data_IF_094279363683
#
_entry.id   IF_094279363683
#
_cell.length_a   1.000
_cell.length_b   1.000
_cell.length_c   1.000
_cell.angle_alpha   90.00
_cell.angle_beta   90.00
_cell.angle_gamma   90.00
#
_symmetry.space_group_name_H-M   'P 1'
#
loop_
_entity.id
_entity.type
_entity.pdbx_description
1 polymer ?
#
# COMPACT_ATOMS: atom_id res chain seq x y z
N UNK A 1 -10.97 -6.81 0.98
CA UNK A 1 -11.63 -6.81 2.70
C UNK A 1 -13.02 -6.18 2.51
N UNK A 2 -13.35 -5.99 3.68
CA UNK A 2 -14.84 -5.32 3.84
C UNK A 2 -14.42 -3.40 4.04
N UNK A 3 -14.55 -2.71 3.72
CA UNK A 3 -14.74 -1.02 3.87
C UNK A 3 -14.86 -0.75 5.31
N UNK A 4 -14.39 0.25 5.54
CA UNK A 4 -14.55 0.51 7.02
C UNK A 4 -16.29 1.47 6.65
N UNK A 5 -17.17 1.54 7.54
CA UNK A 5 -18.51 2.27 7.37
C UNK A 5 -18.04 3.42 7.56
N UNK A 6 -18.41 4.19 6.50
CA UNK A 6 -18.22 6.13 6.15
C UNK A 6 -19.02 6.99 7.55
N UNK A 7 -19.62 6.08 8.65
CA UNK A 7 -20.86 6.85 9.67
C UNK A 7 -20.03 6.38 10.78
N UNK A 8 -18.55 5.66 10.65
CA UNK A 8 -17.85 5.27 11.91
C UNK A 8 -17.05 6.24 12.25
N UNK A 9 -17.55 7.01 13.45
CA UNK A 9 -16.61 7.85 14.22
C UNK A 9 -15.16 7.75 14.50
N UNK A 10 -14.13 7.99 13.65
CA UNK A 10 -12.42 7.71 14.23
C UNK A 10 -12.19 8.77 14.77
N UNK A 11 -11.01 9.04 15.22
CA UNK A 11 -10.03 9.78 16.23
C UNK A 11 -9.90 11.26 15.43
N UNK A 12 -9.82 11.01 13.84
CA UNK A 12 -9.75 12.20 12.85
C UNK A 12 -10.97 12.96 13.00
N UNK A 13 -12.19 12.58 13.51
CA UNK A 13 -13.67 13.35 13.60
C UNK A 13 -13.20 14.13 14.81
N UNK A 14 -12.39 13.42 15.92
CA UNK A 14 -12.18 13.78 17.36
C UNK A 14 -11.12 15.17 17.36
N UNK A 15 -9.87 14.87 16.15
CA UNK A 15 -8.94 16.47 15.96
C UNK A 15 -9.81 17.49 15.66
N UNK A 16 -10.86 16.51 14.39
CA UNK A 16 -11.49 17.77 13.77
C UNK A 16 -12.50 18.89 14.71
N UNK A 17 -12.97 18.10 15.84
CA UNK A 17 -13.77 18.67 16.75
C UNK A 17 -12.49 20.05 17.59
N UNK A 18 -11.61 19.22 17.76
CA UNK A 18 -10.31 20.40 18.37
C UNK A 18 -9.59 21.30 17.35
N UNK A 19 -10.27 21.21 16.41
CA UNK A 19 -9.65 22.21 15.10
C UNK A 19 -8.36 21.71 14.36
N UNK A 20 -7.82 20.56 14.53
CA UNK A 20 -6.67 20.04 13.99
C UNK A 20 -6.90 20.06 12.43
N UNK A 21 -6.25 20.52 11.32
CA UNK A 21 -6.11 19.68 10.18
C UNK A 21 -5.78 18.27 10.37
N UNK A 22 -6.32 17.81 8.91
CA UNK A 22 -5.81 16.52 8.71
C UNK A 22 -5.33 15.86 7.54
N UNK A 23 -4.50 15.23 7.48
CA UNK A 23 -3.31 14.61 6.25
C UNK A 23 -3.40 13.41 6.25
N UNK A 24 -3.75 13.05 4.99
CA UNK A 24 -3.11 11.47 4.90
C UNK A 24 -1.82 11.80 3.31
N UNK A 25 -0.48 11.11 3.88
CA UNK A 25 0.23 10.77 2.48
C UNK A 25 0.35 9.60 2.36
N UNK A 26 -0.01 8.67 1.47
CA UNK A 26 0.61 7.18 1.19
C UNK A 26 -0.61 6.36 1.55
N UNK A 27 -0.62 4.97 2.12
CA UNK A 27 -1.50 4.28 1.70
C UNK A 27 -2.42 4.17 3.12
N UNK A 28 -4.16 4.27 3.04
CA UNK A 28 -4.74 3.71 3.92
C UNK A 28 -5.34 2.76 4.21
N UNK A 29 -5.74 1.88 2.88
CA UNK A 29 -6.46 0.56 3.15
C UNK A 29 -7.50 0.93 3.83
N UNK A 30 -8.54 2.02 3.97
CA UNK A 30 -9.69 2.19 4.90
C UNK A 30 -10.85 1.25 3.81
N UNK A 31 -10.90 1.06 2.63
CA UNK A 31 -11.33 0.69 1.67
C UNK A 31 -11.11 -0.52 0.81
N UNK A 32 -11.79 -1.55 0.22
CA UNK A 32 -11.20 -2.51 -0.83
C UNK A 32 -10.47 -1.93 -1.95
N UNK A 33 -9.37 -1.99 -2.03
CA UNK A 33 -8.30 -1.27 -3.06
C UNK A 33 -8.39 -2.37 -4.49
N UNK A 34 -9.18 -3.77 -4.52
CA UNK A 34 -9.35 -4.41 -5.66
C UNK A 34 -10.78 -3.81 -6.25
N UNK A 35 -10.57 -3.79 -7.73
CA UNK A 35 -11.55 -3.92 -8.60
C UNK A 35 -12.77 -4.57 -8.49
N UNK A 36 -12.94 -5.42 -7.51
CA UNK A 36 -14.33 -6.22 -6.85
C UNK A 36 -14.92 -5.98 -6.21
N UNK A 37 -16.16 -5.33 -6.42
CA UNK A 37 -16.73 -4.67 -5.37
C UNK A 37 -16.86 -6.21 -3.96
N UNK A 38 -16.50 -5.76 -2.77
CA UNK A 38 -16.85 -6.34 -1.80
C UNK A 38 -18.53 -7.22 -1.80
N UNK A 39 -19.39 -6.36 -2.50
CA UNK A 39 -20.49 -6.62 -2.41
C UNK A 39 -20.84 -7.72 -4.15
N UNK A 40 -20.36 -8.83 -3.61
CA UNK A 40 -20.42 -10.18 -4.06
C UNK A 40 -21.45 -10.10 -5.32
N UNK A 41 -21.46 -10.81 -6.23
CA UNK A 41 -22.80 -10.69 -7.25
C UNK A 41 -23.04 -12.25 -6.44
N UNK A 42 -24.81 -12.06 -5.94
CA UNK A 42 -25.75 -12.33 -4.73
C UNK A 42 -25.96 -13.66 -5.56
N UNK A 43 -25.97 -14.97 -4.75
CA UNK A 43 -26.11 -15.97 -5.32
C UNK A 43 -27.29 -16.05 -5.97
N UNK A 44 -27.85 -16.95 -7.06
CA UNK A 44 -29.43 -17.25 -6.74
C UNK A 44 -30.04 -17.71 -6.08
N UNK A 45 -31.22 -17.25 -5.73
CA UNK A 45 -31.99 -18.18 -4.20
C UNK A 45 -32.40 -19.66 -5.19
N UNK A 46 -31.76 -20.70 -4.38
CA UNK A 46 -32.33 -21.90 -4.91
C UNK A 46 -33.69 -22.06 -4.77
N UNK A 47 -33.91 -22.84 -5.94
CA UNK A 47 -35.63 -23.30 -5.85
C UNK A 47 -36.15 -23.58 -5.13
N UNK A 48 -37.66 -23.99 -4.72
CA UNK A 48 -38.13 -23.86 -3.22
C UNK A 48 -37.90 -23.07 -2.02
N UNK A 49 -36.88 -22.54 -2.48
CA UNK A 49 -36.90 -21.17 -1.15
C UNK A 49 -37.33 -20.23 -1.60
N UNK A 50 -37.80 -19.18 -0.61
CA UNK A 50 -38.03 -17.82 -1.04
C UNK A 50 -37.30 -16.63 -0.56
N UNK A 51 -36.97 -15.72 -1.24
CA UNK A 51 -35.49 -14.59 -1.23
C UNK A 51 -36.17 -13.67 -0.53
N UNK A 52 -35.02 -13.26 0.43
CA UNK A 52 -35.75 -12.16 1.37
C UNK A 52 -36.23 -10.74 0.17
N UNK A 53 -36.93 -10.45 0.88
CA UNK A 53 -37.13 -8.70 -0.01
C UNK A 53 -35.97 -7.79 0.08
N UNK A 54 -35.84 -7.58 -1.60
CA UNK A 54 -34.86 -6.42 -1.95
C UNK A 54 -33.94 -5.95 -0.76
N UNK A 55 -35.38 -5.16 0.11
CA UNK A 55 -34.29 -3.85 0.83
C UNK A 55 -33.83 -4.23 1.75
N UNK A 56 -34.15 -5.67 2.37
CA UNK A 56 -33.49 -6.60 3.64
C UNK A 56 -32.50 -7.80 2.96
N UNK A 57 -32.33 -7.45 1.55
CA UNK A 57 -30.98 -8.87 1.25
C UNK A 57 -29.72 -8.30 1.54
N UNK A 58 -29.86 -7.02 1.95
CA UNK A 58 -27.97 -6.60 2.48
C UNK A 58 -27.54 -6.99 4.33
N UNK A 59 -27.13 -7.30 4.64
CA UNK A 59 -26.28 -6.90 5.88
C UNK A 59 -27.08 -5.62 6.49
N UNK A 60 -26.53 -4.81 5.75
CA UNK A 60 -26.63 -3.77 5.75
C UNK A 60 -27.46 -2.63 4.81
N UNK A 61 -28.34 -1.90 5.68
CA UNK A 61 -29.17 -1.26 4.98
C UNK A 61 -28.86 -0.26 3.88
N UNK A 62 -29.92 0.08 3.05
CA UNK A 62 -29.22 0.74 1.61
C UNK A 62 -28.72 1.98 1.25
N UNK A 63 -28.28 2.26 2.67
CA UNK A 63 -27.17 3.83 2.85
C UNK A 63 -25.71 3.45 1.99
N UNK A 64 -25.65 2.49 2.25
CA UNK A 64 -23.98 2.22 1.43
C UNK A 64 -24.45 2.51 0.15
N UNK A 65 -24.10 3.50 -0.24
CA UNK A 65 -24.10 4.23 -1.49
C UNK A 65 -22.76 3.53 -2.14
N UNK A 66 -22.66 2.92 -3.03
CA UNK A 66 -21.53 1.82 -3.54
C UNK A 66 -20.63 2.59 -3.90
N UNK A 67 -20.31 3.65 -4.46
CA UNK A 67 -19.82 4.83 -5.17
C UNK A 67 -18.75 5.22 -4.24
N UNK A 68 -19.00 5.52 -2.82
CA UNK A 68 -18.53 5.88 -1.94
C UNK A 68 -16.86 5.33 -1.65
N UNK A 69 -17.47 3.59 -1.64
CA UNK A 69 -16.77 2.51 -1.09
C UNK A 69 -15.62 2.00 -1.85
N UNK A 70 -15.61 2.93 -3.40
CA UNK A 70 -14.48 2.44 -4.20
C UNK A 70 -13.51 3.58 -4.24
N UNK A 71 -13.17 4.48 -3.76
CA UNK A 71 -12.87 5.97 -3.65
C UNK A 71 -10.64 5.37 -3.91
N UNK A 72 -10.23 3.71 -3.32
CA UNK A 72 -9.04 3.01 -3.37
C UNK A 72 -9.23 2.45 -4.63
N UNK A 73 -10.02 2.22 -5.40
CA UNK A 73 -10.04 1.88 -6.68
C UNK A 73 -9.02 1.80 -7.72
N UNK A 74 -8.06 1.41 -8.02
CA UNK A 74 -6.86 2.14 -9.00
C UNK A 74 -7.51 2.33 -10.32
N UNK A 75 -8.87 2.16 -11.10
CA UNK A 75 -9.99 2.20 -11.79
C UNK A 75 -10.09 3.89 -11.68
N UNK A 76 -9.73 4.16 -11.17
CA UNK A 76 -10.19 5.53 -10.59
C UNK A 76 -8.92 6.92 -11.38
N UNK A 77 -7.90 6.09 -10.47
CA UNK A 77 -6.66 6.87 -11.11
C UNK A 77 -5.50 6.12 -12.57
N UNK A 78 -6.68 5.97 -13.20
CA UNK A 78 -5.76 5.73 -14.96
C UNK A 78 -6.06 7.24 -15.44
N UNK A 79 -4.80 7.39 -15.86
CA UNK A 79 -4.20 8.44 -16.94
C UNK A 79 -5.81 9.11 -17.69
N UNK A 80 -6.10 10.30 -17.60
CA UNK A 80 -7.13 10.63 -18.46
C UNK A 80 -8.91 10.46 -17.45
N UNK A 81 -8.52 10.01 -16.77
CA UNK A 81 -9.76 9.91 -15.85
C UNK A 81 -9.81 11.39 -14.91
N UNK A 82 -10.92 11.51 -14.84
CA UNK A 82 -11.82 12.80 -14.53
C UNK A 82 -12.11 12.26 -12.73
N UNK A 83 -11.94 11.38 -12.44
CA UNK A 83 -12.19 11.02 -10.99
C UNK A 83 -11.78 12.01 -9.97
N UNK A 84 -12.79 12.25 -9.11
CA UNK A 84 -12.28 13.29 -7.52
C UNK A 84 -12.86 12.81 -6.65
N UNK A 85 -11.80 12.48 -5.29
CA UNK A 85 -12.09 11.92 -4.05
C UNK A 85 -13.34 12.92 -3.65
N UNK A 86 -14.26 11.76 -2.95
CA UNK A 86 -14.90 12.48 -2.03
C UNK A 86 -14.14 12.62 -0.57
N UNK A 87 -14.33 14.27 -0.44
CA UNK A 87 -13.41 14.99 0.54
C UNK A 87 -14.05 15.43 1.73
N UNK A 88 -14.37 15.39 3.07
CA UNK A 88 -13.41 14.50 3.81
C UNK A 88 -13.10 13.49 3.39
N UNK A 89 -11.84 12.38 3.40
CA UNK A 89 -12.18 11.07 3.41
C UNK A 89 -11.42 10.62 4.49
N UNK A 90 -12.46 9.61 5.21
CA UNK A 90 -12.72 9.50 6.48
C UNK A 90 -11.92 10.77 7.81
N UNK A 91 -12.43 11.57 7.68
CA UNK A 91 -11.87 12.89 8.01
C UNK A 91 -10.59 13.38 8.04
N UNK A 92 -9.97 12.69 7.03
CA UNK A 92 -8.64 13.26 6.47
C UNK A 92 -9.09 14.62 5.36
N UNK A 93 -8.94 16.03 5.75
CA UNK A 93 -9.14 17.02 4.81
C UNK A 93 -8.14 17.26 3.55
N UNK A 94 -6.92 16.65 3.65
CA UNK A 94 -5.99 16.72 2.65
C UNK A 94 -5.61 15.09 2.10
N UNK A 95 -5.54 14.32 1.12
CA UNK A 95 -4.77 13.10 0.63
C UNK A 95 -4.59 13.37 -0.60
N UNK A 96 -3.22 12.53 -0.32
CA UNK A 96 -2.50 12.05 -1.68
C UNK A 96 -2.06 10.42 -1.53
N UNK A 97 -2.92 9.81 -1.98
CA UNK A 97 -3.31 8.37 -2.14
C UNK A 97 -2.47 7.35 -2.84
N UNK A 98 -1.84 6.34 -1.98
CA UNK A 98 -1.42 5.18 -2.22
C UNK A 98 -2.04 4.11 -2.42
N UNK A 99 -2.09 3.35 -3.11
CA UNK A 99 -2.59 1.89 -2.95
C UNK A 99 -1.90 0.64 -3.85
N UNK A 100 -2.06 -0.90 -3.32
CA UNK A 100 -1.35 -1.06 -3.77
C UNK A 100 0.30 -1.58 -3.28
N UNK A 101 1.62 -2.11 -3.89
CA UNK A 101 2.73 -1.93 -2.97
C UNK A 101 3.81 -2.42 -4.10
N UNK A 102 4.81 -1.90 -3.43
CA UNK A 102 6.01 -1.82 -4.45
C UNK A 102 6.27 -1.02 -5.70
N UNK A 103 6.61 -1.40 -6.56
CA UNK A 103 6.83 -0.26 -7.63
C UNK A 103 5.25 -0.63 -8.65
N UNK A 104 4.28 -0.93 -8.27
CA UNK A 104 2.89 -1.68 -8.98
C UNK A 104 2.07 -0.59 -7.79
N UNK A 105 2.42 0.21 -6.97
CA UNK A 105 1.45 1.72 -6.51
C UNK A 105 0.84 2.10 -6.88
N UNK A 106 -0.74 2.28 -6.81
CA UNK A 106 -1.55 3.09 -7.44
C UNK A 106 -2.05 4.35 -6.79
N UNK A 107 -3.44 4.40 -7.10
CA UNK A 107 -4.08 6.00 -6.33
C UNK A 107 -3.42 7.38 -7.10
N UNK A 108 -3.18 8.14 -6.36
CA UNK A 108 -2.50 9.77 -6.82
C UNK A 108 -1.00 9.54 -7.53
N UNK A 109 -0.42 8.33 -6.80
CA UNK A 109 1.25 8.30 -7.36
C UNK A 109 0.66 7.63 -8.87
N UNK A 110 0.39 6.65 -9.40
CA UNK A 110 0.22 6.53 -10.52
C UNK A 110 -0.11 7.84 -11.97
N UNK A 111 -0.93 9.00 -11.41
CA UNK A 111 -0.84 10.28 -12.23
C UNK A 111 0.17 10.98 -12.26
N UNK A 112 0.93 11.04 -10.65
CA UNK A 112 2.32 11.47 -10.55
C UNK A 112 3.39 10.95 -11.10
N UNK A 113 3.28 9.83 -11.55
CA UNK A 113 4.08 8.94 -11.67
C UNK A 113 4.11 9.30 -13.81
N UNK A 114 3.60 9.36 -14.13
CA UNK A 114 2.71 9.23 -15.42
C UNK A 114 3.29 11.07 -16.12
N UNK A 115 2.86 12.18 -15.25
CA UNK A 115 3.18 13.22 -15.96
C UNK A 115 4.99 13.41 -15.72
N UNK A 116 5.47 12.63 -14.82
CA UNK A 116 6.81 12.42 -14.70
C UNK A 116 7.87 12.24 -15.70
N UNK A 117 7.30 10.56 -16.14
CA UNK A 117 7.89 9.68 -16.98
C UNK A 117 6.54 9.15 -17.88
N UNK A 118 5.87 9.98 -18.77
CA UNK A 118 5.16 9.36 -19.43
C UNK A 118 5.39 8.05 -20.49
N UNK A 119 4.31 6.77 -21.01
CA UNK A 119 4.51 5.49 -20.34
C UNK A 119 5.07 4.70 -19.55
N UNK A 120 4.51 5.45 -18.00
CA UNK A 120 4.89 5.14 -16.58
C UNK A 120 4.97 3.34 -16.23
N UNK A 121 3.78 2.94 -17.10
CA UNK A 121 3.64 1.47 -17.16
C UNK A 121 5.16 0.60 -17.30
N UNK A 122 5.91 1.05 -18.46
CA UNK A 122 6.73 0.31 -19.15
C UNK A 122 8.03 0.18 -18.20
N UNK A 123 8.21 1.27 -16.88
CA UNK A 123 9.30 0.87 -15.82
C UNK A 123 8.60 0.17 -14.67
N UNK A 124 7.61 -0.40 -14.43
CA UNK A 124 6.58 -1.09 -13.52
C UNK A 124 6.57 -2.55 -13.82
N UNK A 125 6.62 -3.41 -12.78
CA UNK A 125 6.66 -4.47 -12.72
C UNK A 125 7.62 -5.88 -13.22
N UNK A 126 7.67 -6.82 -13.16
CA UNK A 126 8.81 -7.86 -13.07
C UNK A 126 8.89 -8.29 -14.66
N UNK A 127 8.26 -7.78 -15.75
CA UNK A 127 8.27 -7.90 -17.17
C UNK A 127 9.05 -6.45 -17.54
N UNK A 128 8.96 -5.94 -17.18
CA UNK A 128 9.81 -4.31 -17.36
C UNK A 128 11.43 -4.26 -16.40
N UNK A 129 11.36 -5.49 -15.42
CA UNK A 129 12.46 -5.28 -14.36
C UNK A 129 14.17 -5.15 -15.12
N UNK A 130 14.77 -4.27 -14.21
CA UNK A 130 16.22 -4.66 -14.72
C UNK A 130 17.11 -5.88 -14.32
N UNK A 131 17.98 -5.92 -15.08
CA UNK A 131 19.09 -6.97 -15.09
C UNK A 131 18.93 -7.18 -13.16
N UNK A 132 19.17 -8.20 -12.82
CA UNK A 132 19.31 -8.88 -11.56
C UNK A 132 19.91 -10.60 -11.53
N UNK A 133 20.39 -10.72 -10.16
CA UNK A 133 20.45 -12.13 -10.26
C UNK A 133 19.53 -13.27 -8.86
N UNK A 134 18.26 -12.63 -8.34
CA UNK A 134 17.98 -12.92 -7.80
C UNK A 134 16.75 -13.97 -8.53
N UNK A 135 16.41 -14.98 -7.43
CA UNK A 135 15.49 -16.17 -7.75
C UNK A 135 13.54 -15.58 -6.72
N UNK A 136 14.07 -15.01 -6.21
CA UNK A 136 13.28 -14.72 -4.81
C UNK A 136 11.94 -14.77 -5.81
N UNK A 137 10.49 -15.33 -5.22
CA UNK A 137 9.43 -14.88 -5.62
C UNK A 137 8.79 -13.85 -5.41
N UNK A 138 8.21 -12.86 -6.38
CA UNK A 138 7.58 -11.16 -6.23
C UNK A 138 9.37 -10.40 -5.83
N UNK A 139 10.44 -10.74 -6.61
CA UNK A 139 11.65 -10.40 -6.21
C UNK A 139 11.79 -9.95 -7.73
N UNK A 140 12.27 -8.28 -8.06
CA UNK A 140 12.27 -7.88 -8.98
C UNK A 140 13.47 -6.44 -8.63
N UNK A 141 14.32 -6.31 -9.80
CA UNK A 141 14.97 -4.76 -9.70
C UNK A 141 13.78 -3.88 -10.84
N UNK A 142 12.95 -2.84 -10.01
CA UNK A 142 12.22 -1.80 -10.34
C UNK A 142 13.24 -1.45 -11.36
N UNK A 143 12.61 -0.81 -12.84
CA UNK A 143 13.07 0.14 -13.54
C UNK A 143 12.41 1.09 -13.59
N UNK A 144 11.47 2.16 -12.01
CA UNK A 144 11.51 3.06 -11.92
C UNK A 144 12.48 3.98 -10.87
N UNK A 145 13.11 4.81 -11.45
CA UNK A 145 13.83 5.70 -10.78
C UNK A 145 13.76 5.78 -9.18
N UNK A 146 15.11 6.27 -8.53
CA UNK A 146 15.04 6.25 -7.06
C UNK A 146 13.75 7.67 -6.75
N UNK A 147 14.46 8.63 -7.04
CA UNK A 147 13.18 9.86 -6.78
C UNK A 147 12.50 9.85 -7.25
N UNK A 148 11.52 9.08 -7.97
CA UNK A 148 10.20 8.43 -8.58
C UNK A 148 9.67 7.63 -8.00
N UNK A 149 10.05 6.70 -7.11
CA UNK A 149 9.09 5.35 -6.47
C UNK A 149 8.70 5.91 -5.68
N UNK A 150 7.78 4.82 -5.01
CA UNK A 150 6.82 5.60 -4.31
C UNK A 150 6.64 5.96 -2.73
N UNK A 151 8.39 5.58 -2.26
CA UNK A 151 8.66 5.82 -0.89
C UNK A 151 9.16 7.87 -0.95
N UNK A 152 9.84 7.84 -2.29
CA UNK A 152 10.15 9.22 -2.86
C UNK A 152 8.57 9.66 -3.27
N UNK A 153 7.94 9.85 -3.65
CA UNK A 153 6.60 10.83 -3.80
C UNK A 153 5.81 10.61 -2.32
N UNK A 154 5.62 9.90 -1.49
CA UNK A 154 5.37 10.20 0.11
C UNK A 154 5.81 11.64 0.45
N UNK A 155 7.48 11.07 0.54
CA UNK A 155 8.46 12.24 0.87
C UNK A 155 7.82 13.76 0.62
N UNK A 156 8.04 13.68 -1.12
CA UNK A 156 7.47 14.84 -1.49
C UNK A 156 6.40 15.48 -1.06
N UNK A 157 5.67 14.70 -1.65
CA UNK A 157 4.24 15.08 -1.32
C UNK A 157 3.72 15.68 0.53
N UNK A 158 4.85 15.05 1.28
CA UNK A 158 4.64 15.17 2.61
C UNK A 158 5.43 16.47 3.35
N UNK A 159 6.88 16.63 2.42
CA UNK A 159 7.47 18.32 2.05
C UNK A 159 6.86 19.52 1.72
N UNK A 160 5.76 19.09 0.93
CA UNK A 160 5.41 20.41 0.57
C UNK A 160 3.75 20.51 1.21
N UNK A 161 2.88 19.68 1.47
CA UNK A 161 2.35 19.67 2.39
C UNK A 161 2.78 20.32 3.84
N UNK A 162 3.73 20.31 4.64
CA UNK A 162 4.13 20.86 5.84
C UNK A 162 4.68 22.57 5.16
N UNK A 163 4.78 22.38 4.21
CA UNK A 163 5.04 24.05 3.64
C UNK A 163 4.38 24.41 3.44
N UNK A 164 3.59 24.27 2.74
CA UNK A 164 1.82 25.31 2.77
C UNK A 164 1.17 25.25 3.81
N UNK A 165 1.43 24.10 4.62
CA UNK A 165 0.97 24.82 5.96
C UNK A 165 1.51 25.66 6.53
N UNK A 166 2.75 25.52 7.04
CA UNK A 166 3.95 27.10 6.92
C UNK A 166 3.00 28.11 6.88
N UNK A 167 2.65 27.94 5.15
CA UNK A 167 2.71 29.54 4.09
C UNK A 167 1.59 29.96 4.41
N UNK A 168 0.31 28.79 4.96
CA UNK A 168 -1.03 29.00 4.98
C UNK A 168 -1.03 30.26 6.69
N UNK A 169 0.50 30.46 7.50
CA UNK A 169 -0.20 31.13 8.65
C UNK A 169 0.04 29.71 9.93
N UNK A 170 -0.29 28.74 9.78
CA UNK A 170 0.13 27.24 10.89
C UNK A 170 -0.61 27.79 12.26
N UNK A 171 -1.78 28.09 11.67
CA UNK A 171 -2.69 28.86 12.97
C UNK A 171 -3.27 27.91 13.80
N UNK A 172 -3.36 27.15 12.91
CA UNK A 172 -4.19 25.35 13.84
C UNK A 172 -2.88 24.39 14.08
N UNK A 173 -3.05 23.18 14.99
CA UNK A 173 -2.51 22.04 15.01
C UNK A 173 -2.78 20.88 13.73
N UNK A 174 -1.80 20.68 13.16
CA UNK A 174 -2.36 19.67 12.49
C UNK A 174 -1.87 18.14 13.05
N UNK A 175 -2.70 17.22 12.15
CA UNK A 175 -2.35 15.52 12.38
C UNK A 175 -2.03 14.99 11.06
N UNK A 176 -0.50 14.61 10.47
CA UNK A 176 -0.69 13.84 9.15
C UNK A 176 -0.11 13.10 9.55
N UNK A 177 -0.57 11.74 8.79
CA UNK A 177 -0.27 10.72 8.55
C UNK A 177 0.58 10.14 7.18
N UNK A 178 2.02 10.09 7.56
CA UNK A 178 2.74 9.35 6.51
C UNK A 178 2.51 7.63 6.52
N UNK A 179 2.40 7.10 5.71
CA UNK A 179 2.13 5.55 5.03
C UNK A 179 2.69 5.00 4.06
N UNK A 180 3.40 4.43 4.51
CA UNK A 180 4.65 3.72 3.27
C UNK A 180 3.80 2.62 2.96
N UNK A 181 3.67 1.79 1.24
CA UNK A 181 3.49 0.64 1.07
C UNK A 181 4.76 -0.47 1.65
N UNK A 182 6.15 0.53 1.30
CA UNK A 182 7.18 -0.42 1.46
C UNK A 182 7.32 -0.79 3.31
N UNK A 183 7.86 -1.79 3.82
CA UNK A 183 8.56 -2.54 3.22
C UNK A 183 7.54 -4.18 2.82
N UNK A 184 6.33 -3.95 2.45
CA UNK A 184 5.68 -5.01 1.73
C UNK A 184 5.73 -5.69 0.77
N UNK A 185 6.15 -7.04 0.31
CA UNK A 185 6.34 -7.61 -1.04
C UNK A 185 4.98 -6.88 -1.69
N UNK A 186 5.53 -6.33 -3.45
CA UNK A 186 6.85 -7.22 -4.27
C UNK A 186 8.33 -6.80 -3.41
N UNK A 187 9.28 -7.39 -3.62
CA UNK A 187 10.48 -6.49 -2.96
C UNK A 187 11.53 -6.07 -3.93
N UNK A 188 10.96 -4.73 -4.34
CA UNK A 188 11.79 -4.09 -5.22
C UNK A 188 12.29 -2.60 -4.80
N UNK A 189 12.99 -2.56 -3.97
CA UNK A 189 13.91 -1.17 -3.16
C UNK A 189 14.79 -0.38 -5.24
N UNK A 190 14.45 0.66 -5.09
CA UNK A 190 15.07 1.27 -6.40
C UNK A 190 16.82 1.43 -6.31
N UNK A 191 17.28 1.88 -7.46
CA UNK A 191 18.90 2.39 -7.36
C UNK A 191 19.61 1.64 -6.11
N UNK A 192 20.12 2.72 -5.63
CA UNK A 192 21.20 2.46 -4.79
C UNK A 192 20.46 1.26 -3.43
N UNK A 193 19.67 1.51 -3.32
CA UNK A 193 18.86 0.59 -2.06
C UNK A 193 18.87 -1.09 -2.64
N UNK A 194 18.73 -1.27 -3.80
CA UNK A 194 18.85 -2.85 -4.38
C UNK A 194 19.53 -3.60 -3.99
N UNK A 195 20.96 -2.74 -4.24
CA UNK A 195 22.29 -3.64 -4.37
C UNK A 195 22.76 -3.03 -2.60
N UNK A 196 22.19 -2.53 -1.20
CA UNK A 196 22.84 -2.02 -0.36
C UNK A 196 23.19 -3.46 0.89
N UNK A 197 22.84 -4.25 0.87
CA UNK A 197 22.53 -5.48 1.65
C UNK A 197 22.56 -6.73 0.85
N UNK A 198 23.57 -7.41 1.25
CA UNK A 198 24.13 -8.67 1.03
C UNK A 198 23.18 -9.74 1.81
N UNK A 199 22.31 -10.90 0.44
CA UNK A 199 21.84 -11.84 1.53
C UNK A 199 22.66 -12.86 1.53
N UNK A 200 24.08 -13.01 1.84
CA UNK A 200 24.59 -13.59 2.56
C UNK A 200 24.97 -13.14 3.74
N UNK A 201 24.79 -12.21 4.01
CA UNK A 201 25.21 -11.21 5.11
C UNK A 201 23.42 -11.73 6.22
N UNK A 202 22.45 -12.13 5.76
CA UNK A 202 21.39 -11.97 6.30
C UNK A 202 21.35 -13.21 6.89
N UNK A 203 20.87 -13.25 8.70
CA UNK A 203 21.11 -14.26 9.48
C UNK A 203 19.48 -14.76 9.68
N UNK A 204 19.36 -15.83 9.40
CA UNK A 204 17.91 -16.52 9.43
C UNK A 204 17.56 -16.72 10.91
N UNK A 205 16.28 -16.42 11.48
CA UNK A 205 15.90 -16.49 12.38
C UNK A 205 16.21 -18.33 13.05
N UNK A 206 16.26 -17.98 14.22
CA UNK A 206 16.57 -19.77 14.73
C UNK A 206 15.50 -20.41 14.55
N UNK A 207 13.81 -20.10 14.73
CA UNK A 207 12.88 -20.47 14.39
C UNK A 207 12.83 -21.28 13.28
N UNK A 208 13.63 -20.33 11.89
CA UNK A 208 13.58 -20.87 10.61
C UNK A 208 13.83 -22.82 10.54
N UNK A 209 14.36 -23.12 11.30
CA UNK A 209 14.82 -24.65 11.45
C UNK A 209 14.21 -25.31 12.29
N UNK A 210 13.10 -24.96 13.06
CA UNK A 210 12.70 -25.92 13.82
C UNK A 210 12.33 -27.00 13.45
N UNK A 211 11.96 -27.99 14.44
CA UNK A 211 11.53 -29.94 14.29
C UNK A 211 9.95 -29.77 14.79
N UNK A 212 9.46 -28.14 14.81
CA UNK A 212 8.10 -28.57 15.13
C UNK A 212 6.98 -28.32 13.93
N UNK A 213 6.23 -29.28 14.05
CA UNK A 213 5.64 -29.22 12.66
C UNK A 213 4.53 -27.65 12.50
N UNK A 214 4.63 -27.61 11.25
CA UNK A 214 3.84 -26.18 10.83
C UNK A 214 2.29 -26.76 11.31
N UNK A 215 1.71 -25.20 11.58
CA UNK A 215 0.03 -24.86 11.90
C UNK A 215 -0.20 -25.82 10.78
N UNK A 216 -1.31 -26.06 10.62
CA UNK A 216 -2.39 -26.82 9.47
C UNK A 216 -2.49 -25.82 8.57
N UNK A 217 -2.70 -24.37 8.81
CA UNK A 217 -2.65 -23.29 7.64
C UNK A 217 -1.28 -23.01 7.20
N UNK A 218 -0.48 -23.56 7.57
CA UNK A 218 0.93 -23.58 6.78
C UNK A 218 1.40 -25.03 6.42
N UNK A 219 0.91 -26.08 6.93
CA UNK A 219 1.17 -27.17 6.33
C UNK A 219 0.89 -27.35 4.63
N UNK A 220 -0.46 -26.98 4.59
CA UNK A 220 -0.79 -26.86 3.04
C UNK A 220 0.17 -26.18 1.32
N UNK A 221 0.98 -25.08 2.13
CA UNK A 221 2.02 -24.62 1.87
C UNK A 221 3.45 -25.64 1.40
N UNK A 222 3.03 -26.20 2.23
CA UNK A 222 4.74 -27.40 2.21
C UNK A 222 4.66 -28.43 1.50
N UNK A 223 2.99 -29.12 1.37
CA UNK A 223 2.47 -30.12 0.86
C UNK A 223 2.69 -29.95 -0.84
N UNK A 224 2.16 -28.33 -0.90
CA UNK A 224 2.36 -27.83 -2.72
C UNK A 224 3.73 -27.76 -2.95
N UNK A 225 4.92 -27.33 -2.05
CA UNK A 225 5.99 -27.27 -2.31
C UNK A 225 6.85 -28.70 -2.71
N UNK A 226 6.36 -29.76 -1.86
CA UNK A 226 6.68 -31.34 -2.53
C UNK A 226 6.11 -32.00 -3.40
N UNK A 227 4.91 -31.82 -3.60
CA UNK A 227 4.35 -31.92 -5.06
C UNK A 227 4.92 -31.22 -6.00
N UNK A 228 5.31 -29.74 -6.23
CA UNK A 228 5.71 -28.93 -7.25
C UNK A 228 4.42 -28.28 -7.76
N UNK A 229 3.09 -28.77 -6.79
CA UNK A 229 2.44 -27.22 -7.18
C UNK A 229 2.00 -26.37 -6.86
N UNK A 230 3.37 -25.87 -6.05
CA UNK A 230 3.05 -24.70 -5.26
C UNK A 230 3.23 -23.15 -6.26
N UNK A 231 2.34 -22.21 -6.63
CA UNK A 231 2.30 -21.25 -6.63
C UNK A 231 2.84 -20.05 -6.37
N UNK A 232 3.51 -19.64 -6.57
CA UNK A 232 5.06 -18.35 -6.11
C UNK A 232 4.25 -16.83 -6.11
N UNK A 233 3.69 -16.81 -7.29
CA UNK A 233 3.13 -15.54 -7.99
C UNK A 233 1.80 -14.78 -7.30
N UNK A 234 1.51 -13.62 -7.08
CA UNK A 234 0.89 -12.82 -7.01
C UNK A 234 0.55 -12.60 -5.50
N UNK A 235 -0.33 -13.12 -4.49
CA UNK A 235 -0.74 -12.96 -2.99
C UNK A 235 -1.26 -14.57 -2.55
N UNK A 236 -0.29 -15.65 -3.42
CA UNK A 236 -0.20 -16.70 -2.68
C UNK A 236 0.55 -16.96 -1.70
N UNK A 237 0.04 -17.76 -0.72
CA UNK A 237 1.08 -18.27 0.45
C UNK A 237 1.98 -19.41 -0.11
N UNK A 238 3.51 -19.49 -0.25
CA UNK A 238 4.28 -20.26 -0.34
C UNK A 238 5.22 -20.81 0.88
N UNK A 239 5.66 -21.55 0.56
CA UNK A 239 6.66 -22.08 1.11
C UNK A 239 8.15 -21.52 0.57
N UNK A 240 9.23 -21.10 1.21
CA UNK A 240 10.18 -20.38 0.80
C UNK A 240 11.14 -21.12 0.63
N UNK A 241 12.51 -20.96 -0.39
CA UNK A 241 13.27 -21.49 -0.64
C UNK A 241 14.51 -20.63 0.96
N UNK A 242 15.78 -20.99 1.64
CA UNK A 242 16.60 -20.42 2.70
C UNK A 242 16.94 -19.34 1.53
N UNK A 243 17.30 -19.36 0.43
CA UNK A 243 18.62 -18.30 -0.77
C UNK A 243 17.02 -17.05 -0.71
N UNK A 244 15.52 -17.86 -0.76
CA UNK A 244 14.69 -16.44 -1.12
C UNK A 244 14.35 -15.89 -0.58
N UNK A 245 14.85 -16.28 0.88
CA UNK A 245 14.32 -15.49 2.16
C UNK A 245 15.14 -14.42 2.53
N UNK A 246 16.60 -15.14 2.31
CA UNK A 246 17.69 -14.04 2.65
C UNK A 246 17.78 -13.06 1.33
N UNK A 247 17.27 -12.94 0.15
CA UNK A 247 17.21 -11.93 -0.70
C UNK A 247 15.99 -11.13 -0.37
N UNK A 248 15.33 -11.79 0.12
CA UNK A 248 13.75 -11.05 0.61
C UNK A 248 14.07 -10.07 2.12
N UNK A 249 14.98 -10.54 2.78
CA UNK A 249 15.64 -10.03 3.82
C UNK A 249 16.23 -8.62 3.68
N UNK A 250 17.41 -9.05 3.05
CA UNK A 250 18.52 -7.92 1.98
C UNK A 250 17.94 -6.75 1.57
N UNK A 251 16.71 -7.14 0.81
CA UNK A 251 15.43 -6.10 0.40
C UNK A 251 14.45 -5.41 1.12
N UNK A 252 14.44 -6.03 1.75
CA UNK A 252 13.56 -5.46 2.77
C UNK A 252 14.01 -4.79 3.82
N UNK A 253 15.83 -4.95 3.99
CA UNK A 253 16.52 -4.47 4.60
C UNK A 253 16.72 -2.49 4.14
N UNK A 254 16.52 -2.58 2.47
CA UNK A 254 17.23 -1.68 1.33
C UNK A 254 15.60 -1.06 1.60
N UNK A 255 14.81 -1.76 1.27
CA UNK A 255 13.32 -0.67 1.22
C UNK A 255 12.93 -0.19 2.63
N UNK A 256 13.41 -0.76 4.06
CA UNK A 256 13.34 -0.11 5.52
C UNK A 256 14.39 1.05 5.04
N UNK A 257 15.67 1.08 4.54
CA UNK A 257 16.73 2.19 4.79
C UNK A 257 15.69 3.02 3.72
N UNK A 258 15.54 2.95 2.90
CA UNK A 258 14.56 4.07 1.81
C UNK A 258 13.72 4.85 2.98
N UNK A 259 12.54 4.07 3.48
CA UNK A 259 11.76 5.06 4.16
C UNK A 259 12.49 5.70 5.64
N UNK A 260 13.50 4.99 5.94
CA UNK A 260 14.29 5.73 7.32
C UNK A 260 15.11 7.24 6.97
N UNK A 261 15.71 7.48 5.64
CA UNK A 261 15.95 8.12 4.89
C UNK A 261 14.79 9.41 4.85
N UNK A 262 13.80 8.66 3.82
CA UNK A 262 12.84 9.59 3.65
C UNK A 262 11.71 10.49 5.04
N UNK A 263 11.57 9.58 7.03
CA UNK A 263 11.39 9.98 7.87
C UNK A 263 12.40 10.87 8.31
N UNK A 264 13.70 10.67 7.89
CA UNK A 264 15.19 12.02 8.15
C UNK A 264 15.08 13.62 7.74
N UNK A 265 13.98 13.45 6.11
CA UNK A 265 14.03 14.24 5.62
C UNK A 265 12.81 15.46 5.89
N UNK A 266 12.04 14.45 6.15
CA UNK A 266 10.41 14.89 7.18
C UNK A 266 10.61 15.63 8.52
N UNK A 267 11.94 15.08 9.28
CA UNK A 267 12.13 15.37 10.64
C UNK A 267 12.85 16.56 10.59
N UNK A 268 13.94 16.96 9.35
CA UNK A 268 14.22 18.11 9.32
C UNK A 268 14.07 18.92 8.54
N UNK A 269 12.73 18.71 7.94
CA UNK A 269 11.89 19.77 7.39
C UNK A 269 10.89 20.61 8.50
N UNK A 270 10.63 19.81 9.35
CA UNK A 270 9.76 19.77 10.51
C UNK A 270 10.64 20.90 11.26
N UNK A 271 12.19 20.99 11.50
CA UNK A 271 13.16 21.38 12.29
C UNK A 271 13.04 22.92 11.30
N UNK A 272 13.38 22.89 9.86
CA UNK A 272 13.80 24.00 9.37
C UNK A 272 12.19 25.30 9.35
N UNK A 273 11.44 24.76 9.26
CA UNK A 273 9.84 25.39 9.51
C UNK A 273 9.62 25.58 10.59
N UNK A 274 10.31 25.39 11.81
CA UNK A 274 10.24 25.35 13.47
C UNK A 274 8.77 24.48 13.99
N UNK A 275 8.46 23.74 13.42
CA UNK A 275 7.77 22.77 13.56
C UNK A 275 7.60 21.65 14.68
N UNK A 276 9.19 21.17 14.72
CA UNK A 276 9.29 20.29 15.41
C UNK A 276 9.20 20.29 17.11
N UNK A 277 8.46 21.28 18.19
CA UNK A 277 8.50 21.65 19.10
C UNK A 277 6.93 21.77 19.44
#
# INVERSE_FOLDING_TARGET
GISLDRRSVTFLDILHAQGYETALVGKSHLQNMGSLNPYFERPETPDGLTPAPEHLRDAVGPDHIRDFYTQETDENYKVGSDYKMDMPFYGFDHVNLCTGHGDKVGGHYTLWLEERHPGSENLRGPDNALPHNYTGPQTWRTAVPEESYPTSYITENSLDYLQKYKDSGAENPFFMMMSYPDPHHPFTPPGKYWDMYDPDDMELPASWRTNVAPPNSVQWAWDKREDGSQVTQGQNLFAAEEAHVREAMALTCGMITMVDDSVGMVMNKLKELGLAN
#
